data_IF_268426218251
#
_entry.id   IF_268426218251
#
_cell.length_a   1.000
_cell.length_b   1.000
_cell.length_c   1.000
_cell.angle_alpha   90.00
_cell.angle_beta   90.00
_cell.angle_gamma   90.00
#
_symmetry.space_group_name_H-M   'P 1'
#
loop_
_entity.id
_entity.type
_entity.pdbx_description
1 polymer ?
#
# COMPACT_ATOMS: atom_id res chain seq x y z
N UNK A 1 11.14 -35.21 -27.49
CA UNK A 1 10.42 -34.92 -26.83
C UNK A 1 10.08 -34.28 -25.46
N UNK A 2 10.51 -33.07 -25.35
CA UNK A 2 10.65 -32.08 -24.13
C UNK A 2 9.44 -32.24 -23.04
N UNK A 3 9.31 -33.27 -22.17
CA UNK A 3 8.53 -33.41 -21.11
C UNK A 3 8.41 -31.65 -20.31
N UNK A 4 6.71 -31.67 -20.00
CA UNK A 4 6.51 -30.21 -20.02
C UNK A 4 6.55 -30.24 -18.28
N UNK A 5 6.97 -28.83 -17.40
CA UNK A 5 7.33 -29.68 -15.87
C UNK A 5 5.82 -29.78 -15.17
N UNK A 6 6.12 -30.82 -14.44
CA UNK A 6 5.19 -30.92 -13.32
C UNK A 6 4.44 -29.75 -12.25
N UNK A 7 3.61 -29.40 -12.44
CA UNK A 7 3.40 -28.46 -11.25
C UNK A 7 2.89 -29.19 -10.19
N UNK A 8 4.24 -29.10 -9.12
CA UNK A 8 4.15 -29.25 -8.03
C UNK A 8 3.22 -28.49 -7.19
N UNK A 9 2.32 -29.30 -6.55
CA UNK A 9 0.80 -28.84 -5.61
C UNK A 9 1.59 -28.79 -4.64
N UNK A 10 1.43 -28.08 -3.98
CA UNK A 10 1.81 -27.48 -2.41
C UNK A 10 0.68 -28.41 -1.30
N UNK A 11 1.28 -29.07 -0.69
CA UNK A 11 0.08 -29.79 0.12
C UNK A 11 -0.62 -28.94 1.04
N UNK A 12 -0.13 -28.19 1.53
CA UNK A 12 -0.65 -26.95 2.64
C UNK A 12 -2.05 -26.34 1.62
N UNK A 13 -1.37 -26.17 0.91
CA UNK A 13 -2.56 -25.78 -0.61
C UNK A 13 -3.83 -26.72 -0.41
N UNK A 14 -3.61 -27.18 -0.65
CA UNK A 14 -4.66 -28.83 -1.10
C UNK A 14 -5.23 -28.93 0.23
N UNK A 15 -4.61 -29.22 1.64
CA UNK A 15 -5.33 -28.97 2.47
C UNK A 15 -6.28 -28.02 3.21
N UNK A 16 -5.82 -26.79 2.90
CA UNK A 16 -6.69 -25.64 2.75
C UNK A 16 -8.07 -25.55 1.42
N UNK A 17 -7.57 -25.94 0.76
CA UNK A 17 -8.84 -26.00 -0.44
C UNK A 17 -9.94 -27.20 0.05
N UNK A 18 -9.32 -28.20 0.75
CA UNK A 18 -10.17 -28.99 0.97
C UNK A 18 -11.14 -28.81 2.11
N UNK A 19 -10.64 -28.13 3.41
CA UNK A 19 -10.80 -27.15 4.15
C UNK A 19 -12.03 -26.12 4.15
N UNK A 20 -11.91 -25.58 2.64
CA UNK A 20 -12.59 -24.54 2.10
C UNK A 20 -13.41 -24.92 1.39
N UNK A 21 -13.95 -26.12 1.39
CA UNK A 21 -14.94 -26.89 0.33
C UNK A 21 -16.06 -27.76 1.19
N UNK A 22 -17.25 -27.82 0.40
CA UNK A 22 -17.88 -28.95 0.69
C UNK A 22 -18.60 -29.30 -0.21
N UNK A 23 -19.33 -30.71 -0.16
CA UNK A 23 -19.90 -31.17 -1.14
C UNK A 23 -21.32 -31.05 -1.17
N UNK A 24 -22.31 -30.33 -2.00
CA UNK A 24 -23.61 -30.33 -1.80
C UNK A 24 -24.57 -30.38 -3.54
N UNK A 25 -25.22 -31.66 -3.74
CA UNK A 25 -25.83 -32.05 -4.31
C UNK A 25 -24.95 -32.73 -6.20
N UNK A 26 -23.78 -33.61 -5.20
CA UNK A 26 -22.34 -34.07 -5.82
C UNK A 26 -21.69 -33.12 -6.55
N UNK A 27 -21.61 -32.58 -6.43
CA UNK A 27 -20.46 -30.64 -6.24
C UNK A 27 -19.78 -30.22 -5.41
N UNK A 28 -18.83 -30.04 -5.82
CA UNK A 28 -17.62 -29.78 -4.72
C UNK A 28 -18.06 -28.22 -4.93
N UNK A 29 -18.24 -27.32 -3.77
CA UNK A 29 -18.43 -25.66 -3.33
C UNK A 29 -17.41 -25.50 -2.80
N UNK A 30 -16.63 -24.51 -2.98
CA UNK A 30 -15.29 -23.74 -2.10
C UNK A 30 -16.52 -22.49 -1.52
N UNK A 31 -15.77 -21.97 -0.14
CA UNK A 31 -16.46 -21.30 0.52
C UNK A 31 -15.49 -20.05 0.50
N UNK A 32 -13.95 -20.24 -0.10
CA UNK A 32 -13.04 -18.87 -0.20
C UNK A 32 -13.21 -18.00 -1.72
N UNK A 33 -13.77 -17.09 -1.01
CA UNK A 33 -14.67 -16.60 -2.52
C UNK A 33 -13.04 -15.93 -3.73
N UNK A 34 -11.77 -15.87 -2.79
CA UNK A 34 -10.95 -15.92 -3.71
C UNK A 34 -10.32 -16.88 -5.27
N UNK A 35 -11.14 -18.02 -5.18
CA UNK A 35 -11.32 -19.13 -6.22
C UNK A 35 -12.18 -18.57 -7.05
N UNK A 36 -13.09 -18.01 -6.41
CA UNK A 36 -14.89 -17.72 -7.55
C UNK A 36 -14.03 -16.05 -8.43
N UNK A 37 -13.40 -14.98 -7.81
CA UNK A 37 -12.76 -14.20 -8.00
C UNK A 37 -11.98 -13.83 -8.74
N UNK A 38 -10.46 -15.01 -8.74
CA UNK A 38 -9.66 -15.14 -9.75
C UNK A 38 -10.22 -15.69 -11.16
N UNK A 39 -10.97 -16.64 -11.20
CA UNK A 39 -11.89 -17.30 -12.10
C UNK A 39 -12.79 -16.41 -12.99
N UNK A 40 -13.08 -15.08 -12.17
CA UNK A 40 -14.29 -14.16 -12.61
C UNK A 40 -13.24 -12.55 -13.61
N UNK A 41 -11.92 -12.91 -12.85
CA UNK A 41 -11.17 -12.36 -13.45
C UNK A 41 -10.60 -11.91 -14.55
N UNK A 42 -10.89 -12.22 -15.85
CA UNK A 42 -10.72 -12.38 -17.28
C UNK A 42 -11.06 -11.16 -17.72
N UNK A 43 -12.55 -10.12 -17.74
CA UNK A 43 -12.39 -9.19 -17.62
C UNK A 43 -13.81 -8.37 -17.16
N UNK A 44 -14.21 -8.43 -15.95
CA UNK A 44 -15.44 -7.91 -14.83
C UNK A 44 -14.70 -7.68 -13.90
N UNK A 45 -14.28 -6.05 -13.07
CA UNK A 45 -15.09 -5.93 -12.45
C UNK A 45 -14.30 -6.48 -10.80
N UNK A 46 -13.80 -4.41 -10.71
CA UNK A 46 -12.66 -4.45 -9.32
C UNK A 46 -13.59 -4.38 -8.16
N UNK A 47 -15.14 -4.06 -8.50
CA UNK A 47 -16.27 -3.52 -7.59
C UNK A 47 -16.44 -4.80 -6.47
N UNK A 48 -16.42 -5.82 -7.03
CA UNK A 48 -16.56 -7.18 -6.13
C UNK A 48 -15.87 -7.48 -5.96
N UNK A 49 -14.63 -7.32 -5.22
CA UNK A 49 -13.07 -6.83 -4.32
C UNK A 49 -13.09 -6.26 -3.90
N UNK A 50 -14.55 -5.04 -3.71
CA UNK A 50 -13.69 -3.53 -2.69
C UNK A 50 -14.65 -3.56 -1.87
N UNK A 51 -14.88 -3.67 -0.96
CA UNK A 51 -15.52 -3.31 0.74
C UNK A 51 -15.98 -1.83 0.13
N UNK A 52 -17.17 -1.57 0.74
CA UNK A 52 -17.60 -0.48 0.52
C UNK A 52 -18.42 0.29 -0.45
N UNK A 53 -19.16 -0.88 -1.46
CA UNK A 53 -19.94 -0.66 -2.80
C UNK A 53 -21.56 -0.77 -2.47
N UNK A 54 -21.29 -1.87 -1.71
CA UNK A 54 -23.00 -1.75 -1.02
C UNK A 54 -23.76 -0.89 -0.78
N UNK A 55 -24.55 -0.35 -0.61
CA UNK A 55 -26.16 0.35 -0.32
C UNK A 55 -25.72 0.15 0.84
N UNK A 56 -25.55 1.22 2.33
CA UNK A 56 -26.02 1.14 3.69
C UNK A 56 -27.36 0.18 3.68
N UNK A 57 -28.32 0.24 3.42
CA UNK A 57 -29.24 -0.33 3.53
C UNK A 57 -29.64 -1.46 3.70
N UNK A 58 -28.55 -2.23 2.57
CA UNK A 58 -29.05 -3.46 2.46
C UNK A 58 -27.94 -4.38 3.26
N UNK A 59 -26.63 -4.07 3.68
CA UNK A 59 -26.01 -4.15 4.64
C UNK A 59 -26.56 -4.52 6.00
N UNK A 60 -27.17 -2.76 6.46
CA UNK A 60 -27.87 -2.98 7.79
C UNK A 60 -28.89 -3.95 8.20
N UNK A 61 -29.92 -4.34 6.68
CA UNK A 61 -31.11 -5.13 6.70
C UNK A 61 -29.84 -7.08 6.96
N UNK A 62 -29.33 -6.82 6.46
CA UNK A 62 -28.12 -8.06 6.88
C UNK A 62 -27.00 -8.57 7.38
N UNK A 63 -27.08 -7.71 8.53
CA UNK A 63 -26.31 -7.60 9.93
C UNK A 63 -26.06 -8.68 10.91
N UNK A 64 -27.65 -8.98 10.96
CA UNK A 64 -27.78 -9.86 12.15
C UNK A 64 -28.23 -11.19 11.39
N UNK A 65 -28.22 -11.55 10.06
CA UNK A 65 -28.33 -12.81 9.70
C UNK A 65 -26.65 -13.44 9.88
N UNK A 66 -25.49 -12.26 9.72
CA UNK A 66 -24.22 -12.91 9.91
C UNK A 66 -23.74 -12.38 11.13
N UNK A 67 -24.14 -11.71 12.19
CA UNK A 67 -23.95 -11.52 13.29
C UNK A 67 -24.92 -11.30 13.80
N UNK A 68 -25.38 -12.62 14.54
CA UNK A 68 -26.72 -12.28 15.22
C UNK A 68 -26.22 -12.26 16.76
N UNK A 69 -25.27 -12.35 17.07
CA UNK A 69 -24.67 -12.35 18.76
C UNK A 69 -24.07 -10.84 18.64
N UNK A 70 -23.98 -9.77 17.81
CA UNK A 70 -23.42 -8.30 18.39
C UNK A 70 -25.03 -7.86 18.62
N UNK A 71 -24.31 -6.72 19.67
CA UNK A 71 -25.70 -5.71 19.51
C UNK A 71 -24.48 -4.65 18.78
N UNK A 72 -25.04 -3.81 17.49
CA UNK A 72 -24.96 -2.93 16.43
C UNK A 72 -24.19 -1.67 16.82
N UNK A 73 -25.61 -0.93 18.09
CA UNK A 73 -25.83 0.28 18.58
C UNK A 73 -24.10 0.22 19.58
N UNK A 74 -24.07 -0.69 20.09
CA UNK A 74 -22.54 -0.53 21.31
C UNK A 74 -21.20 -0.86 20.55
N UNK A 75 -20.98 -1.16 19.33
CA UNK A 75 -19.93 -0.96 18.75
C UNK A 75 -19.38 0.01 18.12
N UNK A 76 -17.71 0.29 18.47
CA UNK A 76 -16.68 0.89 18.00
C UNK A 76 -17.09 1.45 16.35
N UNK A 77 -17.19 2.42 16.14
CA UNK A 77 -17.17 3.16 14.75
C UNK A 77 -16.33 2.39 13.72
N UNK A 78 -14.99 2.08 14.01
CA UNK A 78 -13.87 1.55 13.03
C UNK A 78 -14.42 -0.31 13.05
N UNK A 79 -14.88 -0.66 14.25
CA UNK A 79 -15.03 -2.32 14.33
C UNK A 79 -16.87 -2.37 13.04
N UNK A 80 -17.70 -1.54 14.01
CA UNK A 80 -18.96 -1.64 12.75
C UNK A 80 -18.28 -1.35 11.29
N UNK A 81 -17.37 -0.33 10.90
CA UNK A 81 -16.96 -0.65 9.60
C UNK A 81 -16.21 -1.66 8.99
N UNK A 82 -15.80 -2.55 9.80
CA UNK A 82 -14.92 -3.63 9.21
C UNK A 82 -16.31 -4.47 9.15
N UNK A 83 -17.10 -4.69 10.35
CA UNK A 83 -18.30 -5.84 10.38
C UNK A 83 -19.51 -5.46 9.15
N UNK A 84 -19.61 -4.49 8.84
CA UNK A 84 -19.98 -3.98 7.53
C UNK A 84 -19.43 -4.12 6.36
N UNK A 85 -18.47 -4.25 6.24
CA UNK A 85 -17.75 -4.12 5.28
C UNK A 85 -17.83 -5.98 4.96
N UNK A 86 -17.61 -6.77 6.18
CA UNK A 86 -17.38 -8.57 6.25
C UNK A 86 -18.72 -8.83 5.56
N UNK A 87 -20.14 -7.93 6.00
CA UNK A 87 -21.35 -8.22 5.74
C UNK A 87 -21.80 -8.40 4.21
N UNK A 88 -21.00 -7.16 3.65
CA UNK A 88 -21.25 -6.82 2.03
C UNK A 88 -20.05 -8.32 1.37
N UNK A 89 -19.10 -8.43 2.07
CA UNK A 89 -18.34 -9.34 1.33
C UNK A 89 -19.24 -10.89 1.60
N UNK A 90 -19.48 -11.42 2.47
CA UNK A 90 -20.22 -12.54 2.46
C UNK A 90 -21.71 -12.16 1.58
N UNK A 91 -22.14 -11.37 1.19
CA UNK A 91 -23.03 -11.30 0.57
C UNK A 91 -22.55 -11.25 -1.47
N UNK A 92 -21.45 -10.63 -1.49
CA UNK A 92 -20.82 -10.80 -3.04
C UNK A 92 -20.08 -12.18 -3.01
N UNK A 93 -19.76 -12.68 -1.53
CA UNK A 93 -19.61 -14.21 -1.98
C UNK A 93 -20.32 -15.21 -2.50
N UNK A 94 -21.77 -15.32 -2.06
CA UNK A 94 -22.73 -16.08 -1.71
C UNK A 94 -22.99 -15.45 -3.66
N UNK A 95 -23.21 -14.65 -4.29
CA UNK A 95 -23.57 -14.20 -5.07
C UNK A 95 -22.94 -14.41 -6.25
N UNK A 96 -21.21 -14.68 -6.18
CA UNK A 96 -20.85 -15.84 -6.98
C UNK A 96 -20.61 -16.98 -6.77
N UNK A 97 -20.83 -17.22 -5.47
CA UNK A 97 -20.98 -18.89 -5.25
C UNK A 97 -22.13 -19.58 -6.22
N UNK A 98 -23.77 -18.80 -6.06
CA UNK A 98 -24.72 -19.11 -6.81
C UNK A 98 -24.48 -18.87 -8.58
N UNK A 99 -23.35 -18.30 -8.92
CA UNK A 99 -23.54 -17.51 -10.63
C UNK A 99 -22.52 -18.68 -10.61
N UNK A 100 -21.86 -19.29 -9.95
CA UNK A 100 -20.59 -20.39 -10.98
C UNK A 100 -21.21 -21.72 -10.77
N UNK A 101 -22.38 -22.00 -9.53
CA UNK A 101 -23.24 -23.33 -9.61
C UNK A 101 -24.80 -23.35 -9.56
N UNK A 102 -25.23 -22.50 -11.05
CA UNK A 102 -26.37 -22.57 -10.99
C UNK A 102 -27.78 -23.56 -10.56
N UNK A 103 -27.24 -24.94 -10.11
CA UNK A 103 -28.18 -25.63 -10.09
C UNK A 103 -28.13 -25.90 -8.65
N UNK A 104 -27.15 -24.56 -7.60
CA UNK A 104 -27.51 -25.14 -6.31
C UNK A 104 -29.25 -24.22 -5.93
N UNK A 105 -29.66 -25.58 -4.89
CA UNK A 105 -31.02 -24.96 -4.43
C UNK A 105 -31.09 -24.20 -3.54
N UNK A 106 -32.03 -23.35 -3.24
CA UNK A 106 -31.96 -22.74 -2.25
C UNK A 106 -31.71 -22.99 -0.75
N UNK A 107 -31.96 -24.20 -0.43
CA UNK A 107 -31.50 -25.29 0.37
C UNK A 107 -29.72 -25.29 0.82
N UNK A 108 -29.36 -25.89 -0.32
CA UNK A 108 -27.10 -25.70 -0.82
C UNK A 108 -26.93 -24.34 -0.49
N UNK A 109 -27.69 -23.05 -0.62
CA UNK A 109 -27.00 -21.90 -0.19
C UNK A 109 -27.61 -21.11 0.92
N UNK A 110 -28.27 -21.55 1.26
CA UNK A 110 -28.03 -21.64 3.30
C UNK A 110 -27.31 -22.46 3.77
N UNK A 111 -26.95 -23.58 3.26
CA UNK A 111 -25.46 -24.38 4.57
C UNK A 111 -24.68 -23.32 3.66
N UNK A 112 -24.21 -23.05 2.70
CA UNK A 112 -22.90 -22.89 2.36
C UNK A 112 -22.83 -21.25 3.29
N UNK A 113 -23.73 -20.21 3.36
CA UNK A 113 -23.60 -19.24 4.20
C UNK A 113 -23.95 -19.56 5.60
N UNK A 114 -24.30 -20.53 6.10
CA UNK A 114 -23.93 -20.97 7.44
C UNK A 114 -22.76 -21.16 7.77
N UNK A 115 -21.72 -22.30 6.92
CA UNK A 115 -20.29 -22.80 7.03
C UNK A 115 -19.89 -21.37 6.81
N UNK A 116 -19.92 -20.53 5.88
CA UNK A 116 -19.15 -19.68 5.52
C UNK A 116 -19.04 -18.49 6.63
N UNK A 117 -20.39 -18.43 7.34
CA UNK A 117 -20.45 -17.41 8.42
C UNK A 117 -19.84 -17.60 9.68
N UNK A 118 -19.70 -19.25 9.93
CA UNK A 118 -18.71 -19.33 10.79
C UNK A 118 -17.60 -19.20 10.56
N UNK A 119 -16.86 -20.29 9.43
CA UNK A 119 -15.46 -20.62 9.26
C UNK A 119 -15.03 -18.99 8.54
N UNK A 120 -15.35 -18.02 7.60
CA UNK A 120 -15.14 -16.98 7.19
C UNK A 120 -14.87 -15.61 7.84
N UNK A 121 -15.71 -15.64 8.63
CA UNK A 121 -15.93 -14.22 9.37
C UNK A 121 -14.97 -13.26 9.55
N UNK A 122 -14.18 -13.84 10.62
CA UNK A 122 -13.03 -13.43 10.99
C UNK A 122 -11.45 -13.03 9.77
N UNK A 123 -11.80 -14.26 8.82
CA UNK A 123 -10.88 -13.70 7.60
C UNK A 123 -11.58 -12.65 6.86
N UNK A 124 -12.46 -12.56 6.84
CA UNK A 124 -13.27 -11.04 6.45
C UNK A 124 -13.23 -9.87 6.82
N UNK A 125 -13.23 -9.58 8.25
CA UNK A 125 -13.10 -8.36 8.73
C UNK A 125 -11.40 -8.08 8.51
N UNK A 126 -10.34 -9.22 8.57
CA UNK A 126 -8.85 -8.96 8.72
C UNK A 126 -8.81 -8.43 7.17
N UNK A 127 -9.71 -9.16 6.00
CA UNK A 127 -9.38 -8.41 4.98
C UNK A 127 -9.85 -7.69 4.60
N UNK A 128 -10.90 -7.19 4.90
CA UNK A 128 -11.37 -5.32 4.90
C UNK A 128 -10.84 -4.62 5.77
N UNK A 129 -10.40 -4.75 6.71
CA UNK A 129 -9.38 -4.12 7.56
C UNK A 129 -8.30 -3.04 6.46
N UNK A 130 -7.77 -4.53 5.92
CA UNK A 130 -6.73 -4.35 4.81
C UNK A 130 -6.83 -3.11 3.95
N UNK A 131 -8.01 -3.86 3.84
CA UNK A 131 -8.66 -2.99 1.65
C UNK A 131 -8.41 -1.38 2.54
N UNK A 132 -9.54 -0.98 3.50
CA UNK A 132 -10.09 -0.10 4.13
C UNK A 132 -8.44 1.03 4.31
N UNK A 133 -7.41 0.21 5.10
CA UNK A 133 -6.37 0.75 5.36
C UNK A 133 -5.58 0.86 3.86
N UNK A 134 -5.74 0.25 3.07
CA UNK A 134 -5.17 0.53 1.43
C UNK A 134 -5.56 1.34 1.14
N UNK A 135 -6.77 1.90 1.01
CA UNK A 135 -7.78 2.81 0.25
C UNK A 135 -7.16 3.97 0.83
N UNK A 136 -7.05 4.19 2.48
CA UNK A 136 -6.58 5.62 3.23
C UNK A 136 -5.02 5.92 2.87
N UNK A 137 -4.73 4.95 2.61
CA UNK A 137 -3.09 5.48 2.40
C UNK A 137 -3.23 5.58 0.70
N UNK A 138 -3.86 5.20 -0.23
CA UNK A 138 -3.71 5.58 -1.13
C UNK A 138 -4.13 7.53 -1.42
N UNK A 139 -5.66 7.36 -0.60
CA UNK A 139 -5.93 8.61 -0.52
C UNK A 139 -5.01 9.19 -0.12
N UNK A 140 -3.88 9.44 1.19
CA UNK A 140 -3.14 10.15 1.54
C UNK A 140 -1.65 10.63 0.43
N UNK A 141 -1.46 9.57 -0.19
CA UNK A 141 -0.29 9.37 -1.15
C UNK A 141 -0.99 10.23 -2.13
N UNK A 142 -1.82 10.04 -2.49
CA UNK A 142 -2.43 11.04 -3.77
C UNK A 142 -2.66 12.14 -3.56
N UNK A 143 -3.06 12.92 -2.19
CA UNK A 143 -2.91 14.04 -1.56
C UNK A 143 -1.98 14.78 -1.26
N UNK A 144 -0.88 13.84 -1.02
CA UNK A 144 0.91 14.46 -0.59
C UNK A 144 1.22 14.26 -2.34
N UNK A 145 1.26 14.03 -3.44
CA UNK A 145 1.64 14.02 -4.65
C UNK A 145 0.51 15.00 -5.34
N UNK A 146 -0.39 15.57 -5.02
CA UNK A 146 -1.12 16.85 -5.03
C UNK A 146 -0.74 17.96 -4.31
N UNK A 147 -0.56 17.82 -3.82
CA UNK A 147 0.62 19.19 -2.18
C UNK A 147 1.57 19.65 -3.26
N UNK A 148 2.43 18.38 -3.52
CA UNK A 148 4.05 18.65 -3.86
C UNK A 148 3.42 18.97 -5.68
N UNK A 149 2.92 18.74 -5.87
CA UNK A 149 2.55 19.24 -7.60
C UNK A 149 2.05 20.46 -7.33
N UNK A 150 1.26 20.89 -6.71
CA UNK A 150 0.71 22.47 -6.21
C UNK A 150 1.65 23.26 -5.76
N UNK A 151 2.93 22.55 -5.21
CA UNK A 151 3.99 23.63 -4.32
C UNK A 151 5.13 23.85 -5.31
N UNK A 152 5.22 23.09 -6.02
CA UNK A 152 6.77 23.04 -7.37
C UNK A 152 5.70 23.91 -8.34
N UNK A 153 4.65 23.59 -8.86
CA UNK A 153 4.20 24.71 -9.51
C UNK A 153 4.06 26.23 -8.87
N UNK A 154 3.77 26.37 -7.89
CA UNK A 154 3.97 27.55 -6.89
C UNK A 154 5.15 28.32 -7.01
N UNK A 155 6.22 27.58 -6.70
CA UNK A 155 7.61 27.75 -6.84
C UNK A 155 8.37 28.21 -7.68
N UNK A 156 7.91 27.28 -9.02
CA UNK A 156 8.14 27.71 -10.44
C UNK A 156 7.50 29.24 -10.98
N UNK A 157 6.27 29.10 -10.76
CA UNK A 157 5.80 30.74 -10.53
C UNK A 157 6.23 31.95 -9.92
N UNK A 158 6.44 31.86 -9.17
CA UNK A 158 7.29 32.51 -7.91
C UNK A 158 8.53 33.40 -8.42
N UNK A 159 9.48 31.74 -8.76
CA UNK A 159 10.83 31.85 -9.84
C UNK A 159 10.86 32.63 -11.14
N UNK A 160 9.30 32.95 -11.54
CA UNK A 160 9.25 33.36 -12.92
C UNK A 160 8.78 35.16 -12.60
N UNK A 161 8.22 35.43 -11.65
CA UNK A 161 7.80 36.45 -11.52
C UNK A 161 8.78 37.31 -11.59
N UNK A 162 8.80 38.63 -12.29
CA UNK A 162 9.98 39.59 -13.25
C UNK A 162 10.67 40.57 -11.27
N UNK A 163 9.76 40.59 -10.75
CA UNK A 163 10.21 41.39 -9.09
C UNK A 163 11.11 39.99 -8.34
N UNK A 164 10.67 38.99 -8.36
CA UNK A 164 11.56 37.30 -7.46
C UNK A 164 12.75 37.51 -8.64
N UNK A 165 13.23 37.97 -9.66
CA UNK A 165 14.24 37.56 -10.32
C UNK A 165 15.08 39.08 -10.50
N UNK A 166 14.36 40.37 -10.39
CA UNK A 166 15.18 41.77 -10.02
C UNK A 166 15.48 40.96 -8.39
N UNK A 167 15.34 40.71 -7.42
CA UNK A 167 15.72 41.05 -6.19
C UNK A 167 16.76 39.41 -6.03
N UNK A 168 16.72 38.55 -7.14
CA UNK A 168 17.25 37.42 -6.49
C UNK A 168 18.61 37.33 -7.38
N UNK A 169 18.56 38.18 -8.56
CA UNK A 169 20.19 38.44 -9.26
C UNK A 169 21.37 38.97 -8.23
N UNK A 170 21.11 39.92 -7.90
CA UNK A 170 22.10 41.07 -7.23
C UNK A 170 22.55 39.80 -6.04
N UNK A 171 21.74 39.27 -5.65
CA UNK A 171 22.01 38.19 -4.21
C UNK A 171 23.13 37.74 -4.58
N UNK A 172 22.57 36.72 -5.88
CA UNK A 172 23.08 35.53 -6.52
C UNK A 172 24.88 35.99 -6.36
N UNK A 173 25.01 37.14 -7.42
CA UNK A 173 26.44 37.56 -8.05
C UNK A 173 27.29 38.12 -6.55
N UNK A 174 26.27 38.88 -5.58
CA UNK A 174 27.24 38.86 -4.63
C UNK A 174 28.01 37.27 -3.84
N UNK A 175 27.22 36.32 -3.81
CA UNK A 175 27.28 35.49 -3.11
C UNK A 175 28.42 34.72 -4.45
N UNK A 176 28.60 34.49 -5.36
CA UNK A 176 29.44 34.22 -6.48
C UNK A 176 30.86 35.12 -6.00
N UNK A 177 30.66 36.24 -6.15
CA UNK A 177 31.87 37.34 -5.83
C UNK A 177 32.12 36.92 -4.29
N UNK A 178 31.70 36.91 -3.24
CA UNK A 178 32.37 35.84 -1.86
C UNK A 178 32.55 34.54 -1.89
N UNK A 179 32.18 33.70 -2.91
CA UNK A 179 32.76 32.43 -3.01
C UNK A 179 34.08 32.51 -4.01
N UNK A 180 34.15 33.63 -4.71
CA UNK A 180 35.35 33.19 -5.80
C UNK A 180 35.88 34.14 -4.99
N UNK A 181 36.09 35.15 -4.14
CA UNK A 181 37.25 36.25 -3.70
C UNK A 181 37.70 34.99 -2.00
N UNK A 182 36.66 34.46 -1.60
CA UNK A 182 36.96 33.40 -0.33
C UNK A 182 38.41 32.42 -1.22
N UNK A 183 37.75 31.86 -2.40
CA UNK A 183 38.77 30.85 -2.66
C UNK A 183 40.00 31.51 -3.07
N UNK A 184 39.78 32.62 -3.91
CA UNK A 184 41.05 33.25 -3.91
C UNK A 184 42.16 34.20 -3.10
N UNK A 185 42.01 34.03 -1.94
CA UNK A 185 42.19 34.70 -0.79
C UNK A 185 42.60 33.19 0.30
N UNK A 186 42.13 32.06 0.23
CA UNK A 186 42.13 30.68 0.49
C UNK A 186 43.32 30.08 0.00
N UNK A 187 43.62 29.88 -1.37
CA UNK A 187 44.68 29.94 -1.80
C UNK A 187 45.89 30.02 -2.05
N UNK A 188 45.96 31.47 -1.77
CA UNK A 188 47.12 32.64 -1.54
C UNK A 188 47.70 32.28 -0.33
N UNK A 189 46.79 31.73 1.02
CA UNK A 189 47.28 31.78 2.15
C UNK A 189 47.31 29.46 2.53
N UNK A 190 47.34 28.89 1.63
CA UNK A 190 47.64 27.55 1.52
C UNK A 190 49.13 27.60 0.89
N UNK A 191 49.32 28.19 -0.52
CA UNK A 191 50.65 28.43 -0.64
C UNK A 191 51.73 28.94 0.25
N UNK A 192 51.63 29.83 0.48
CA UNK A 192 51.97 30.42 1.60
C UNK A 192 52.67 29.80 2.67
N UNK A 193 52.23 29.15 2.97
CA UNK A 193 52.67 28.27 4.49
C UNK A 193 53.26 27.11 3.58
N UNK A 194 53.54 26.46 2.40
CA UNK A 194 54.43 25.25 1.88
C UNK A 194 55.76 26.01 1.83
N UNK A 195 55.85 27.11 1.48
CA UNK A 195 57.18 27.61 0.84
C UNK A 195 58.14 28.55 2.03
N UNK A 196 57.63 28.37 3.61
CA UNK A 196 58.50 28.91 4.52
C UNK A 196 59.22 27.98 5.59
N UNK A 197 58.63 26.54 5.29
CA UNK A 197 60.04 25.86 5.89
C UNK A 197 60.92 24.94 4.95
N UNK A 198 61.59 25.06 4.88
CA UNK A 198 63.33 24.55 4.81
C UNK A 198 63.83 24.58 6.36
N UNK A 199 63.10 23.49 6.70
CA UNK A 199 64.16 23.35 8.17
C UNK A 199 65.59 22.84 7.86
N UNK A 200 66.39 23.75 8.25
CA UNK A 200 68.20 23.29 7.66
C UNK A 200 68.37 22.90 9.42
N UNK A 201 68.41 21.34 9.51
CA UNK A 201 69.42 20.64 11.07
C UNK A 201 70.87 21.15 11.32
N UNK A 202 71.27 21.62 12.29
CA UNK A 202 72.47 22.20 12.42
C UNK A 202 73.74 20.94 12.25
N UNK A 203 74.57 21.32 11.55
CA UNK A 203 76.37 21.00 11.65
C UNK A 203 76.19 20.73 12.79
N UNK A 204 76.99 18.92 13.61
CA UNK A 204 77.33 18.99 14.62
C UNK A 204 79.06 18.88 14.65
N UNK A 205 79.47 19.97 15.84
CA UNK A 205 80.85 20.38 15.84
C UNK A 205 82.15 19.46 15.88
N UNK A 206 83.21 20.11 15.40
CA UNK A 206 84.66 19.15 15.79
C UNK A 206 85.00 19.52 16.66
N UNK A 207 85.86 18.23 17.46
CA UNK A 207 86.66 18.58 18.41
C UNK A 207 87.83 18.55 18.02
N UNK A 208 88.99 19.54 18.75
CA UNK A 208 90.65 20.53 18.47
C UNK A 208 90.99 19.01 19.52
N UNK A 209 92.04 18.41 19.62
CA UNK A 209 94.04 19.44 19.91
C UNK A 209 94.49 19.51 18.61
#
# INVERSE_FOLDING_TARGET
MTAAPATSSDPDLQRRLQQDSIQLGGKTVYLNPFLYWRRFDANTDRWLREPGQLPEEQIAANRRRFYPELDWDQLDPQERLAKDGAVEMFLKSLELISTFNPDLSAGHLLEVERKMAVTKKRAFERWVMKALRRRQQAEARERRRFDRDRSLRAWREWLGLAVTRQALVPAATLLVLAVGAGWWWGSQQSCRQVIVDPGVPALPGSPSP
#
